data_IF_829881496027
#
_entry.id   IF_829881496027
#
_cell.length_a   1.000
_cell.length_b   1.000
_cell.length_c   1.000
_cell.angle_alpha   90.00
_cell.angle_beta   90.00
_cell.angle_gamma   90.00
#
_symmetry.space_group_name_H-M   'P 1'
#
loop_
_entity.id
_entity.type
_entity.pdbx_description
1 polymer ?
#
# COMPACT_ATOMS: atom_id res chain seq x y z
N UNK A 1 12.86 9.07 24.15
CA UNK A 1 11.45 9.56 23.92
C UNK A 1 10.92 9.28 22.93
N UNK A 2 9.78 8.02 22.59
CA UNK A 2 9.33 8.47 21.12
C UNK A 2 7.75 9.89 21.08
N UNK A 3 8.20 9.70 20.14
CA UNK A 3 6.44 10.86 20.00
C UNK A 3 5.53 9.88 20.32
N UNK A 4 4.67 10.58 21.15
CA UNK A 4 3.70 9.78 21.28
C UNK A 4 2.21 9.72 20.84
N UNK A 5 2.73 11.04 19.78
CA UNK A 5 1.52 10.95 18.69
C UNK A 5 1.45 10.80 17.17
N UNK A 6 2.48 9.80 17.25
CA UNK A 6 2.98 9.48 15.61
C UNK A 6 1.90 8.42 15.24
N UNK A 7 1.06 8.53 13.94
CA UNK A 7 0.53 7.94 13.47
C UNK A 7 0.86 7.34 12.00
N UNK A 8 0.54 6.44 11.68
CA UNK A 8 0.75 5.52 10.23
C UNK A 8 0.43 6.03 9.55
N UNK A 9 0.17 6.17 8.27
CA UNK A 9 -0.21 6.21 6.85
C UNK A 9 -0.07 4.69 5.76
N UNK A 10 -0.64 3.54 6.13
CA UNK A 10 -0.28 2.66 5.42
C UNK A 10 -0.69 3.16 3.64
N UNK A 11 0.41 2.54 2.69
CA UNK A 11 -0.22 2.52 1.27
C UNK A 11 0.41 0.96 0.72
N UNK A 12 -1.05 0.58 0.61
CA UNK A 12 -1.62 -0.56 -0.23
C UNK A 12 -1.22 0.08 -2.18
N UNK A 13 -0.58 -1.08 -2.98
CA UNK A 13 -0.80 -1.50 -4.17
C UNK A 13 -1.69 -1.93 -4.57
N UNK A 14 -2.69 -2.03 -5.30
CA UNK A 14 -3.74 -2.83 -5.58
C UNK A 14 -3.92 -2.61 -7.37
N UNK A 15 -4.40 -4.17 -7.51
CA UNK A 15 -5.19 -4.11 -9.42
C UNK A 15 -5.79 -3.24 -9.45
N UNK A 16 -6.74 -3.16 -8.18
CA UNK A 16 -8.15 -2.30 -8.73
C UNK A 16 -7.98 -1.03 -7.93
N UNK A 17 -6.74 -0.60 -7.59
CA UNK A 17 -6.83 1.03 -6.89
C UNK A 17 -5.14 0.94 -7.24
N UNK A 18 -4.93 2.03 -7.65
CA UNK A 18 -3.41 2.68 -7.92
C UNK A 18 -2.55 2.90 -6.02
N UNK A 19 -3.17 3.38 -5.47
CA UNK A 19 -2.82 3.48 -4.25
C UNK A 19 -4.07 3.52 -3.35
N UNK A 20 -4.07 2.43 -2.31
CA UNK A 20 -5.12 2.77 -1.42
C UNK A 20 -4.64 3.03 0.18
N UNK A 21 -5.45 4.03 0.71
CA UNK A 21 -4.27 4.50 2.23
C UNK A 21 -5.59 3.97 3.27
N UNK A 22 -4.64 3.91 3.94
CA UNK A 22 -4.96 3.76 5.61
C UNK A 22 -4.47 4.32 6.75
N UNK A 23 -4.98 5.09 7.40
CA UNK A 23 -4.46 6.04 8.02
C UNK A 23 -4.70 5.29 9.69
N UNK A 24 -3.79 4.72 10.84
CA UNK A 24 -3.87 4.16 11.84
C UNK A 24 -3.50 4.97 12.62
N UNK A 25 -3.64 4.94 14.18
CA UNK A 25 -3.23 5.30 15.30
C UNK A 25 -2.14 4.23 15.87
N UNK A 26 -2.05 4.96 17.21
CA UNK A 26 -1.33 3.84 17.61
C UNK A 26 -1.63 2.93 18.46
N UNK A 27 -3.15 2.51 18.60
CA UNK A 27 -3.51 1.44 19.12
C UNK A 27 -4.00 0.65 17.95
N UNK A 28 -3.41 0.47 16.67
CA UNK A 28 -3.93 0.15 15.56
C UNK A 28 -5.21 0.53 15.31
N UNK A 29 -6.19 1.18 15.80
CA UNK A 29 -7.36 2.23 15.11
C UNK A 29 -7.11 2.30 13.65
N UNK A 30 -7.68 2.34 12.52
CA UNK A 30 -7.81 2.64 11.78
C UNK A 30 -9.11 4.04 11.23
N UNK A 31 -8.61 5.26 11.76
CA UNK A 31 -9.21 6.55 11.19
C UNK A 31 -9.83 6.54 10.13
N UNK A 32 -9.02 6.60 9.12
CA UNK A 32 -9.57 6.98 7.59
C UNK A 32 -8.62 6.04 6.75
N UNK A 33 -9.98 5.44 5.63
CA UNK A 33 -9.09 4.32 4.58
C UNK A 33 -9.92 5.57 3.78
N UNK A 34 -9.17 5.20 2.56
CA UNK A 34 -9.92 5.96 0.95
C UNK A 34 -9.12 5.48 -0.50
N UNK A 35 -9.24 5.33 -1.49
CA UNK A 35 -8.43 5.16 -2.31
C UNK A 35 -8.19 6.50 -3.21
N UNK A 36 -6.95 6.68 -3.43
CA UNK A 36 -6.38 7.91 -4.11
C UNK A 36 -6.62 7.79 -5.83
N UNK A 37 -7.53 7.13 -6.03
CA UNK A 37 -8.63 7.31 -7.57
C UNK A 37 -9.01 8.71 -8.20
N UNK A 38 -9.42 8.81 -6.71
CA UNK A 38 -10.16 10.18 -6.81
C UNK A 38 -9.04 11.38 -6.31
N UNK A 39 -8.42 12.70 -6.86
CA UNK A 39 -7.97 13.44 -6.07
C UNK A 39 -8.58 14.68 -6.25
N UNK A 40 -9.18 15.58 -5.21
CA UNK A 40 -9.28 16.79 -5.65
C UNK A 40 -9.03 17.78 -5.66
N UNK A 41 -9.21 18.75 -6.94
CA UNK A 41 -8.48 19.87 -7.28
C UNK A 41 -9.07 20.87 -6.62
N UNK A 42 -8.24 22.31 -6.12
CA UNK A 42 -8.68 23.26 -6.50
C UNK A 42 -8.33 24.22 -7.40
N UNK A 43 -9.75 24.67 -8.47
CA UNK A 43 -9.42 25.25 -9.65
C UNK A 43 -10.49 26.15 -9.28
N UNK A 44 -9.64 27.34 -9.71
CA UNK A 44 -10.96 29.28 -9.82
C UNK A 44 -11.98 28.93 -8.73
N UNK A 45 -11.19 28.84 -7.43
CA UNK A 45 -11.95 28.54 -5.87
C UNK A 45 -13.21 27.51 -6.23
N UNK A 46 -13.53 26.30 -7.01
CA UNK A 46 -13.73 25.31 -7.50
C UNK A 46 -13.22 24.08 -7.14
N UNK A 47 -13.18 23.65 -6.17
CA UNK A 47 -13.77 21.94 -6.17
C UNK A 47 -13.55 21.21 -7.09
N UNK A 48 -12.83 20.84 -7.64
CA UNK A 48 -12.96 19.80 -8.64
C UNK A 48 -12.51 17.94 -8.38
N UNK A 49 -13.57 17.25 -8.24
CA UNK A 49 -13.15 15.72 -8.29
C UNK A 49 -12.85 15.31 -9.85
N UNK A 50 -11.23 15.22 -9.79
CA UNK A 50 -10.89 14.29 -10.76
C UNK A 50 -10.41 12.42 -10.78
N UNK A 51 -10.89 12.09 -11.48
CA UNK A 51 -11.11 10.65 -11.40
C UNK A 51 -9.61 9.89 -12.73
N UNK A 52 -8.35 10.11 -11.89
CA UNK A 52 -7.56 9.75 -13.11
C UNK A 52 -7.49 8.68 -13.65
N UNK A 53 -7.63 7.39 -12.84
CA UNK A 53 -8.20 5.91 -13.47
C UNK A 53 -8.91 6.09 -14.73
N UNK A 54 -10.18 6.56 -14.71
CA UNK A 54 -10.87 6.41 -15.19
C UNK A 54 -10.32 7.53 -16.83
N UNK A 55 -9.52 8.48 -16.28
CA UNK A 55 -9.47 9.32 -17.42
C UNK A 55 -7.92 8.48 -18.02
N UNK A 56 -7.16 7.28 -17.40
CA UNK A 56 -6.30 6.85 -17.91
C UNK A 56 -7.04 5.31 -18.66
N UNK A 57 -7.83 5.05 -18.53
CA UNK A 57 -8.45 3.85 -19.25
C UNK A 57 -9.13 4.13 -20.58
N UNK A 58 -9.89 5.79 -20.32
CA UNK A 58 -10.61 6.04 -21.95
C UNK A 58 -9.29 6.37 -22.64
N UNK A 59 -8.65 7.23 -22.36
CA UNK A 59 -7.27 7.86 -22.85
C UNK A 59 -6.08 6.04 -23.70
N UNK A 60 -6.35 5.00 -22.57
CA UNK A 60 -5.63 4.15 -23.30
C UNK A 60 -6.41 3.61 -24.38
N UNK A 61 -7.73 3.31 -24.04
CA UNK A 61 -8.80 2.87 -25.49
C UNK A 61 -8.59 3.57 -26.44
N UNK A 62 -8.64 5.39 -26.56
CA UNK A 62 -8.23 5.80 -27.64
C UNK A 62 -7.36 5.69 -27.79
N UNK A 63 -6.05 5.41 -27.54
CA UNK A 63 -4.77 4.86 -28.02
C UNK A 63 -4.92 3.52 -29.08
N UNK A 64 -5.57 2.43 -28.43
CA UNK A 64 -5.45 1.23 -28.74
C UNK A 64 -6.34 1.74 -30.50
N UNK A 65 -7.85 2.32 -30.21
CA UNK A 65 -8.31 2.96 -31.46
C UNK A 65 -7.30 3.78 -32.22
N UNK A 66 -6.72 4.63 -31.69
CA UNK A 66 -5.86 5.14 -32.76
C UNK A 66 -4.51 4.45 -32.93
N UNK A 67 -3.87 3.25 -32.84
CA UNK A 67 -3.10 2.23 -33.14
C UNK A 67 -3.54 2.14 -34.10
N UNK A 68 -4.70 1.37 -34.64
CA UNK A 68 -5.57 0.93 -35.58
C UNK A 68 -5.84 1.61 -36.64
N UNK A 69 -5.52 2.92 -36.71
CA UNK A 69 -5.65 3.90 -37.50
C UNK A 69 -4.76 4.70 -37.72
N UNK A 70 -3.53 4.42 -37.55
CA UNK A 70 -1.82 5.05 -37.52
C UNK A 70 -1.69 6.29 -37.10
N UNK A 71 -2.80 6.90 -35.80
CA UNK A 71 -3.19 8.13 -35.45
C UNK A 71 -1.99 8.52 -34.37
N UNK A 72 -1.28 9.83 -33.66
CA UNK A 72 -0.85 10.07 -32.92
C UNK A 72 -1.34 10.20 -31.71
N UNK A 73 -1.29 9.16 -30.90
CA UNK A 73 -2.41 10.42 -29.33
C UNK A 73 -0.78 10.51 -28.31
N UNK A 74 -0.96 11.89 -28.41
CA UNK A 74 0.12 12.26 -27.36
C UNK A 74 -0.73 12.51 -26.06
N UNK A 75 0.02 12.64 -24.62
CA UNK A 75 -0.25 13.14 -23.26
C UNK A 75 -1.52 12.00 -22.36
N UNK A 76 -0.54 10.79 -22.95
CA UNK A 76 -1.13 9.32 -21.72
C UNK A 76 0.05 9.61 -20.44
N UNK A 77 1.46 9.73 -20.73
CA UNK A 77 2.26 10.39 -20.26
C UNK A 77 2.33 11.19 -18.75
N UNK A 78 1.78 12.08 -19.73
CA UNK A 78 1.63 13.35 -18.68
C UNK A 78 0.51 13.56 -18.14
N UNK A 79 -0.18 12.96 -17.96
CA UNK A 79 -1.70 12.32 -17.72
C UNK A 79 -1.01 11.69 -16.24
N UNK A 80 -0.63 10.30 -16.85
CA UNK A 80 -0.05 9.99 -15.50
C UNK A 80 0.76 10.40 -14.95
N UNK A 81 1.79 11.46 -15.18
CA UNK A 81 2.88 12.22 -14.64
C UNK A 81 1.69 13.37 -13.13
N UNK A 82 0.97 14.42 -14.05
CA UNK A 82 0.23 14.72 -13.41
C UNK A 82 -0.71 14.09 -12.31
N UNK A 83 -1.30 12.47 -12.57
CA UNK A 83 -1.98 12.19 -11.67
C UNK A 83 -0.95 11.75 -10.70
N UNK A 84 0.40 11.64 -10.59
CA UNK A 84 0.93 10.38 -9.83
C UNK A 84 1.51 11.61 -8.62
N UNK A 85 1.78 12.96 -9.80
CA UNK A 85 2.22 14.47 -8.65
C UNK A 85 0.98 14.82 -7.66
N UNK A 86 -0.41 14.80 -7.78
CA UNK A 86 -2.07 14.78 -7.30
C UNK A 86 -1.46 13.99 -6.08
N UNK A 87 -1.96 12.51 -6.42
CA UNK A 87 -1.51 11.83 -5.25
C UNK A 87 0.07 11.89 -4.20
N UNK A 88 0.52 12.20 -4.77
CA UNK A 88 2.03 12.38 -3.80
C UNK A 88 1.78 13.47 -3.13
N UNK A 89 1.55 14.49 -3.57
CA UNK A 89 1.05 15.72 -2.39
C UNK A 89 -0.10 15.94 -1.60
N UNK A 90 -1.09 14.56 -2.02
CA UNK A 90 -2.76 14.15 -0.97
C UNK A 90 -1.68 13.69 0.23
N UNK A 91 -0.82 12.71 0.14
CA UNK A 91 -0.02 11.89 0.62
C UNK A 91 1.09 12.81 1.82
N UNK A 92 1.68 13.38 1.08
CA UNK A 92 2.55 14.42 1.88
C UNK A 92 1.81 15.42 2.67
N UNK A 93 0.66 15.95 2.16
CA UNK A 93 -0.50 16.67 2.91
C UNK A 93 -1.30 16.03 4.13
N UNK A 94 -1.28 14.80 3.96
CA UNK A 94 -1.61 13.84 5.45
C UNK A 94 -0.90 13.83 6.12
N UNK A 95 0.65 13.55 6.06
CA UNK A 95 1.45 13.38 6.76
C UNK A 95 1.60 14.41 8.00
N UNK A 96 1.78 15.74 7.36
CA UNK A 96 1.99 16.69 8.07
C UNK A 96 0.73 17.36 8.90
N UNK A 97 -0.50 17.17 8.41
CA UNK A 97 -1.92 17.13 8.90
C UNK A 97 -2.42 16.44 10.27
N UNK A 98 -1.34 14.93 9.94
CA UNK A 98 -1.73 13.63 11.03
C UNK A 98 -0.56 13.44 12.14
N UNK A 99 0.57 14.16 11.83
CA UNK A 99 1.73 13.70 12.40
C UNK A 99 2.29 12.44 12.02
N UNK A 100 2.19 12.08 10.81
CA UNK A 100 2.03 10.50 10.44
C UNK A 100 3.26 10.34 9.96
N UNK A 101 4.04 9.19 9.55
CA UNK A 101 5.14 7.84 8.96
C UNK A 101 3.89 7.68 7.93
N UNK A 102 4.86 7.54 6.81
CA UNK A 102 4.51 6.40 5.63
C UNK A 102 5.21 5.11 5.52
N UNK A 103 4.11 3.89 5.69
CA UNK A 103 4.56 2.41 5.29
C UNK A 103 4.03 2.15 4.22
N UNK A 104 5.08 1.18 3.34
CA UNK A 104 5.04 0.54 1.91
C UNK A 104 5.13 -0.34 2.18
N UNK A 105 4.84 -1.50 0.92
CA UNK A 105 5.51 -3.05 0.85
C UNK A 105 6.42 -2.34 0.00
N UNK A 106 8.00 -3.25 -0.10
CA UNK A 106 8.56 -3.66 -0.55
C UNK A 106 8.49 -4.23 -1.80
N UNK A 107 7.92 -4.27 -2.82
CA UNK A 107 7.75 -4.70 -4.36
C UNK A 107 8.96 -5.02 -5.36
N UNK A 108 9.78 -4.37 -4.50
CA UNK A 108 11.01 -4.80 -5.43
C UNK A 108 11.67 -6.57 -5.54
N UNK A 109 11.34 -6.88 -4.61
CA UNK A 109 11.84 -8.76 -4.31
C UNK A 109 11.10 -9.47 -5.21
N UNK A 110 9.53 -9.20 -5.55
CA UNK A 110 8.28 -9.96 -5.51
C UNK A 110 8.05 -10.18 -7.24
N UNK A 111 8.63 -9.12 -7.85
CA UNK A 111 7.71 -8.22 -8.93
C UNK A 111 8.47 -8.94 -10.37
N UNK A 112 9.55 -9.89 -9.95
CA UNK A 112 10.10 -10.87 -11.21
C UNK A 112 9.44 -11.77 -12.02
N UNK A 113 8.50 -11.90 -12.13
CA UNK A 113 7.35 -12.78 -12.63
C UNK A 113 5.71 -12.41 -12.85
N UNK A 114 5.37 -11.07 -12.99
CA UNK A 114 4.18 -10.57 -13.00
C UNK A 114 3.68 -10.29 -14.06
N UNK A 115 2.36 -10.73 -14.49
CA UNK A 115 1.82 -10.20 -15.78
C UNK A 115 1.78 -8.50 -16.35
N UNK A 116 2.32 -7.63 -15.69
CA UNK A 116 2.35 -6.27 -16.03
C UNK A 116 3.51 -5.27 -15.84
N UNK A 117 3.96 -5.41 -17.18
CA UNK A 117 5.71 -4.71 -16.63
C UNK A 117 5.04 -3.09 -16.47
N UNK A 118 4.43 -2.88 -17.18
CA UNK A 118 3.62 -1.06 -16.95
C UNK A 118 3.80 -0.95 -15.82
N UNK A 119 3.11 -1.56 -14.79
CA UNK A 119 2.65 -1.19 -13.10
C UNK A 119 4.21 -0.82 -12.76
N UNK A 120 5.02 -1.84 -12.89
CA UNK A 120 6.13 -1.32 -12.13
C UNK A 120 6.30 -0.42 -12.47
N UNK A 121 6.72 0.13 -13.74
CA UNK A 121 7.47 1.81 -14.06
C UNK A 121 6.65 2.36 -13.39
N UNK A 122 5.49 2.51 -13.44
CA UNK A 122 4.61 3.49 -12.73
C UNK A 122 4.55 3.30 -11.01
N UNK A 123 4.69 2.45 -10.54
CA UNK A 123 4.96 2.02 -9.02
C UNK A 123 6.28 2.91 -8.94
N UNK A 124 7.78 2.40 -9.42
CA UNK A 124 8.63 3.14 -8.87
C UNK A 124 8.75 4.56 -9.50
N UNK A 125 7.75 5.18 -10.17
CA UNK A 125 8.24 6.42 -10.56
C UNK A 125 7.24 7.09 -9.52
N UNK A 126 6.31 6.29 -9.06
CA UNK A 126 5.39 7.37 -7.69
C UNK A 126 6.24 7.22 -6.43
N UNK A 127 6.90 6.24 -6.28
CA UNK A 127 8.11 5.98 -5.43
C UNK A 127 9.54 7.15 -5.36
N UNK A 128 9.49 6.94 -6.21
CA UNK A 128 10.61 8.42 -6.43
C UNK A 128 10.38 10.03 -6.50
N UNK A 129 8.94 9.99 -7.12
CA UNK A 129 8.05 11.14 -6.65
C UNK A 129 7.62 11.80 -5.32
N UNK A 130 7.34 10.39 -4.53
CA UNK A 130 7.49 10.59 -2.96
C UNK A 130 8.37 10.80 -2.74
N UNK A 131 9.21 10.56 -2.57
CA UNK A 131 10.78 10.47 -2.05
C UNK A 131 11.08 12.00 -2.45
N UNK A 132 11.42 12.52 -3.58
CA UNK A 132 11.63 13.66 -4.02
C UNK A 132 10.79 14.95 -3.13
N UNK A 133 9.08 14.57 -3.35
CA UNK A 133 8.24 15.71 -2.61
C UNK A 133 8.58 15.75 -0.92
N UNK A 134 9.01 14.46 -0.68
CA UNK A 134 9.11 14.37 0.96
C UNK A 134 10.50 15.16 1.54
N UNK A 135 11.59 14.76 0.49
CA UNK A 135 12.84 15.57 0.43
C UNK A 135 12.64 17.10 0.79
N UNK A 136 11.70 17.70 -0.44
CA UNK A 136 11.74 19.05 -0.30
C UNK A 136 10.16 19.48 -0.60
N UNK A 137 9.26 19.41 0.94
CA UNK A 137 7.71 19.82 0.79
C UNK A 137 7.59 20.94 0.95
N UNK A 138 6.71 22.05 0.09
CA UNK A 138 6.69 23.22 0.39
C UNK A 138 4.59 23.41 -0.26
N UNK A 139 4.16 24.20 0.80
CA UNK A 139 2.82 24.50 0.83
C UNK A 139 2.65 25.74 0.44
N UNK A 140 1.78 25.79 -0.69
CA UNK A 140 1.47 27.45 -1.82
C UNK A 140 1.08 28.07 -0.99
N UNK A 141 -0.07 27.95 0.78
CA UNK A 141 -0.75 28.51 1.22
C UNK A 141 0.41 29.29 2.28
N UNK A 142 1.48 28.68 2.69
CA UNK A 142 2.55 29.46 3.43
C UNK A 142 3.49 30.12 3.27
N UNK A 143 3.63 31.66 3.80
CA UNK A 143 4.44 32.54 3.74
C UNK A 143 6.11 31.77 3.32
N UNK A 144 6.84 32.36 2.34
CA UNK A 144 8.47 31.72 1.92
C UNK A 144 9.14 31.71 2.88
N UNK A 145 9.06 31.93 4.57
CA UNK A 145 10.12 31.85 5.66
C UNK A 145 9.48 31.22 6.66
N UNK A 146 8.30 31.12 6.72
CA UNK A 146 7.35 29.94 7.54
C UNK A 146 7.54 28.11 7.06
N UNK A 147 7.49 28.15 8.35
CA UNK A 147 7.89 26.21 7.81
C UNK A 147 6.80 25.83 7.13
N UNK A 148 7.31 25.36 6.17
CA UNK A 148 6.39 24.68 5.14
C UNK A 148 6.77 26.06 3.90
N UNK A 149 7.16 26.70 3.66
CA UNK A 149 7.54 27.49 3.35
C UNK A 149 8.77 27.44 2.44
N UNK A 150 8.89 28.30 1.09
CA UNK A 150 9.79 27.93 -0.20
C UNK A 150 10.93 28.01 0.37
N UNK A 151 11.36 29.23 1.21
CA UNK A 151 12.74 29.16 2.21
C UNK A 151 12.83 28.82 3.41
N UNK A 152 12.16 27.84 3.62
CA UNK A 152 12.08 26.66 5.09
C UNK A 152 11.43 25.48 4.64
N UNK A 153 11.87 24.64 3.89
CA UNK A 153 11.41 23.71 2.97
C UNK A 153 10.68 22.41 4.28
N UNK A 154 9.84 21.08 4.48
CA UNK A 154 10.02 20.53 5.00
C UNK A 154 10.99 19.25 4.35
N UNK A 155 11.87 18.60 4.87
CA UNK A 155 12.56 17.53 4.66
C UNK A 155 12.45 16.01 5.31
N UNK A 156 11.84 15.76 4.96
CA UNK A 156 11.27 14.24 5.34
C UNK A 156 11.99 12.93 5.11
N UNK A 157 12.38 13.30 4.06
CA UNK A 157 13.38 11.83 3.41
C UNK A 157 14.78 12.30 2.72
N UNK A 158 15.82 11.68 2.63
CA UNK A 158 16.96 11.85 1.99
C UNK A 158 17.25 11.65 0.83
N UNK A 159 17.10 12.96 -0.11
CA UNK A 159 17.22 12.33 -1.70
C UNK A 159 18.47 11.60 -1.97
N UNK A 160 19.18 11.31 -1.58
CA UNK A 160 20.13 10.08 -1.88
C UNK A 160 19.80 8.59 -1.16
N UNK A 161 18.73 8.70 -0.99
CA UNK A 161 18.05 7.01 -0.16
C UNK A 161 18.00 6.02 -0.92
N UNK A 162 18.84 4.80 -1.02
CA UNK A 162 18.59 3.66 -2.08
C UNK A 162 17.53 3.08 -1.35
N UNK A 163 16.30 3.72 -2.25
CA UNK A 163 15.25 2.28 -2.01
C UNK A 163 15.38 1.27 -2.34
N UNK A 164 16.74 0.64 -3.04
CA UNK A 164 16.53 -1.28 -3.31
C UNK A 164 16.75 -2.04 -2.17
N UNK A 165 17.34 -0.96 -0.55
CA UNK A 165 17.26 -2.19 0.18
C UNK A 165 15.94 -2.07 1.23
N UNK A 166 15.39 -2.78 1.59
CA UNK A 166 14.56 -3.39 2.64
C UNK A 166 14.84 -2.57 3.98
N UNK A 167 16.03 -3.13 4.16
CA UNK A 167 16.90 -2.48 5.91
C UNK A 167 16.88 -0.79 5.76
N UNK A 168 16.87 -0.29 4.67
CA UNK A 168 17.08 1.48 5.00
C UNK A 168 16.09 2.25 5.00
N UNK A 169 15.60 2.77 6.28
CA UNK A 169 14.44 3.45 5.98
C UNK A 169 15.01 4.84 5.43
N UNK A 170 14.19 5.59 4.71
CA UNK A 170 14.32 6.74 3.79
C UNK A 170 13.85 7.87 4.91
N UNK A 171 14.14 8.54 5.75
CA UNK A 171 13.54 9.56 6.76
C UNK A 171 12.17 8.86 7.66
N UNK A 172 10.96 9.35 6.82
CA UNK A 172 9.42 9.04 7.38
C UNK A 172 8.98 8.31 6.69
N UNK A 173 9.20 7.98 5.83
CA UNK A 173 8.80 6.46 4.70
C UNK A 173 9.88 5.18 4.62
N UNK A 174 8.68 4.62 5.46
CA UNK A 174 9.26 2.91 5.98
C UNK A 174 8.98 1.92 5.25
N UNK A 175 9.92 0.90 4.46
CA UNK A 175 9.57 -0.58 3.71
C UNK A 175 9.05 -1.13 4.89
N UNK A 176 7.79 -2.35 4.57
CA UNK A 176 7.57 -3.37 4.67
C UNK A 176 7.75 -4.40 3.64
N UNK A 177 8.21 -5.71 3.74
CA UNK A 177 8.70 -7.21 3.27
C UNK A 177 7.02 -7.19 2.53
N UNK A 178 6.95 -7.81 1.02
CA UNK A 178 5.82 -7.89 0.81
C UNK A 178 5.38 -9.52 1.55
N UNK A 179 5.86 -9.85 1.52
CA UNK A 179 6.46 -11.20 2.32
C UNK A 179 5.07 -11.79 3.22
N UNK A 180 3.76 -12.26 2.72
CA UNK A 180 2.61 -11.99 4.05
C UNK A 180 1.81 -11.51 4.34
N UNK A 181 2.17 -10.25 3.82
CA UNK A 181 1.12 -8.70 3.96
C UNK A 181 -0.03 -8.94 3.90
N UNK A 182 -0.30 -9.80 2.58
CA UNK A 182 -1.80 -10.06 2.23
C UNK A 182 -2.51 -11.50 3.32
N UNK A 183 -1.52 -11.99 3.82
CA UNK A 183 -2.30 -13.59 4.71
C UNK A 183 -2.09 -12.46 6.12
N UNK A 184 -1.57 -11.49 6.52
CA UNK A 184 -2.05 -11.06 7.83
C UNK A 184 -3.55 -10.63 8.43
N UNK A 185 -3.87 -10.86 9.30
CA UNK A 185 -4.98 -9.87 9.88
C UNK A 185 -4.41 -9.13 10.05
N UNK A 186 -5.24 -7.92 9.94
CA UNK A 186 -4.72 -6.74 10.61
C UNK A 186 -5.14 -6.33 12.09
N UNK A 187 -6.14 -7.10 12.79
CA UNK A 187 -6.50 -6.92 14.20
C UNK A 187 -6.12 -7.87 15.23
N UNK A 188 -6.07 -8.81 14.78
CA UNK A 188 -4.64 -10.19 15.49
C UNK A 188 -3.35 -10.02 15.32
N UNK A 189 -3.22 -9.67 14.04
CA UNK A 189 -1.51 -10.30 13.50
C UNK A 189 -1.28 -11.63 13.60
N UNK A 190 -2.53 -12.18 13.33
CA UNK A 190 -2.18 -13.35 12.64
C UNK A 190 -2.35 -13.62 11.37
N UNK A 191 -1.08 -14.82 11.21
CA UNK A 191 -0.68 -14.67 9.70
C UNK A 191 -1.32 -16.23 9.42
N UNK A 192 -1.91 -15.94 8.55
CA UNK A 192 -2.50 -17.42 7.44
C UNK A 192 -1.28 -18.17 6.98
N UNK A 193 -0.76 -18.74 7.36
CA UNK A 193 0.64 -19.67 6.49
C UNK A 193 0.17 -21.06 5.83
N UNK A 194 -1.45 -21.46 6.18
CA UNK A 194 -1.96 -22.71 5.50
C UNK A 194 -2.40 -22.99 4.14
N UNK A 195 -1.53 -23.57 3.40
CA UNK A 195 -1.29 -23.99 2.19
C UNK A 195 -2.52 -24.87 2.02
N UNK A 196 -3.11 -24.62 0.77
CA UNK A 196 -4.57 -25.32 0.14
C UNK A 196 -4.25 -26.01 -0.96
N UNK A 197 -3.20 -25.02 -1.49
CA UNK A 197 -2.92 -25.79 -3.16
C UNK A 197 -1.56 -26.79 -3.10
N UNK A 198 -2.40 -27.86 -4.07
CA UNK A 198 -1.83 -29.27 -3.95
C UNK A 198 -2.50 -30.33 -3.31
N UNK A 199 -3.08 -30.14 -2.46
CA UNK A 199 -4.22 -31.19 -1.37
C UNK A 199 -4.47 -31.97 -2.55
N UNK A 200 -4.31 -32.91 -3.00
CA UNK A 200 -4.30 -33.74 -4.30
C UNK A 200 -5.05 -34.88 -4.14
N UNK A 201 -4.27 -35.48 -3.24
CA UNK A 201 -4.28 -36.98 -2.72
C UNK A 201 -5.03 -36.99 -1.09
N UNK A 202 -5.81 -38.52 -1.09
CA UNK A 202 -6.02 -38.52 0.48
C UNK A 202 -4.66 -37.93 1.52
N UNK A 203 -3.48 -38.57 1.36
CA UNK A 203 -2.39 -38.46 2.55
C UNK A 203 -2.16 -37.14 2.56
N UNK A 204 -1.83 -36.13 1.79
CA UNK A 204 -1.92 -34.91 1.71
C UNK A 204 -3.06 -33.85 2.62
N UNK A 205 -4.26 -34.61 2.24
CA UNK A 205 -5.65 -34.10 2.52
C UNK A 205 -4.92 -34.20 4.43
N UNK A 206 -4.84 -35.72 4.87
CA UNK A 206 -4.36 -35.86 6.21
C UNK A 206 -3.83 -35.31 6.96
N UNK A 207 -2.26 -35.41 6.06
CA UNK A 207 -1.34 -34.44 6.99
C UNK A 207 -1.48 -32.86 7.09
N UNK A 208 -2.41 -32.23 6.11
CA UNK A 208 -2.88 -30.67 6.25
C UNK A 208 -3.68 -30.37 7.77
N UNK A 209 -4.84 -31.67 7.75
CA UNK A 209 -5.84 -31.77 8.83
C UNK A 209 -5.07 -32.16 9.88
N UNK A 210 -4.20 -32.82 9.77
CA UNK A 210 -3.56 -33.46 11.40
C UNK A 210 -2.80 -32.39 11.71
N UNK A 211 -2.67 -31.16 11.44
CA UNK A 211 -2.61 -29.75 11.85
C UNK A 211 -3.21 -28.61 12.74
N UNK A 212 -4.23 -29.57 12.89
CA UNK A 212 -5.21 -28.79 13.65
C UNK A 212 -5.70 -29.38 14.59
N UNK A 213 -5.64 -29.04 16.01
CA UNK A 213 -6.27 -30.01 17.46
C UNK A 213 -7.88 -29.97 17.35
N UNK A 214 -8.36 -29.08 16.93
CA UNK A 214 -10.15 -29.00 16.76
C UNK A 214 -10.18 -28.68 15.44
N UNK A 215 -11.31 -29.47 14.69
CA UNK A 215 -11.98 -29.02 13.64
C UNK A 215 -13.82 -28.90 14.19
N UNK A 216 -14.95 -27.86 13.68
CA UNK A 216 -16.15 -27.54 14.62
C UNK A 216 -17.07 -26.96 13.45
N UNK A 217 -17.58 -27.56 13.30
CA UNK A 217 -18.65 -27.01 12.25
C UNK A 217 -19.84 -25.40 13.04
N UNK A 218 -19.62 -24.32 12.75
CA UNK A 218 -20.39 -23.78 13.60
C UNK A 218 -21.31 -23.15 12.43
N UNK A 219 -23.16 -23.72 13.00
CA UNK A 219 -24.35 -23.85 12.28
C UNK A 219 -24.69 -22.06 12.00
N UNK A 220 -24.04 -21.02 13.18
CA UNK A 220 -24.77 -20.00 12.37
C UNK A 220 -24.04 -19.07 11.92
N UNK A 221 -22.69 -19.05 11.60
CA UNK A 221 -21.52 -18.61 10.56
C UNK A 221 -21.72 -19.39 9.50
N UNK A 222 -22.34 -20.74 9.68
CA UNK A 222 -22.19 -21.53 8.62
C UNK A 222 -21.36 -21.93 7.68
N UNK A 223 -20.04 -22.05 8.71
CA UNK A 223 -18.50 -22.36 8.41
C UNK A 223 -17.90 -23.45 9.14
N UNK A 224 -16.69 -23.85 8.67
CA UNK A 224 -16.19 -24.87 9.76
C UNK A 224 -14.75 -23.90 10.64
N UNK A 225 -14.96 -24.16 11.41
CA UNK A 225 -13.85 -23.52 12.84
C UNK A 225 -12.66 -24.71 12.91
N UNK A 226 -11.52 -24.20 13.13
CA UNK A 226 -10.27 -24.82 12.71
C UNK A 226 -9.54 -24.47 14.04
N UNK A 227 -9.27 -25.15 15.05
CA UNK A 227 -8.77 -24.74 15.97
C UNK A 227 -7.39 -25.50 16.16
N UNK A 228 -6.02 -24.56 16.67
CA UNK A 228 -4.70 -25.21 16.16
C UNK A 228 -4.33 -24.09 17.30
N UNK A 229 -2.94 -25.09 17.60
CA UNK A 229 -1.63 -24.07 18.58
C UNK A 229 -0.73 -23.80 17.22
N UNK A 230 -0.60 -22.14 17.13
CA UNK A 230 0.57 -21.10 16.36
C UNK A 230 1.69 -21.58 16.56
N UNK A 231 2.05 -22.32 17.60
CA UNK A 231 3.59 -22.74 17.81
C UNK A 231 3.89 -23.90 17.12
N UNK A 232 3.21 -25.19 16.48
CA UNK A 232 3.24 -26.18 15.90
C UNK A 232 3.30 -25.47 14.38
N UNK A 233 2.93 -24.68 13.93
CA UNK A 233 2.53 -24.07 12.93
C UNK A 233 4.43 -23.48 12.40
N UNK A 234 4.77 -22.85 13.22
CA UNK A 234 5.83 -21.85 12.94
C UNK A 234 6.78 -22.77 13.34
N UNK A 235 7.13 -23.97 13.50
CA UNK A 235 7.91 -24.40 14.50
C UNK A 235 8.63 -24.03 15.03
N UNK A 236 7.98 -23.13 16.69
CA UNK A 236 8.59 -22.82 17.82
C UNK A 236 7.79 -23.33 19.02
N UNK A 237 8.50 -24.42 19.25
CA UNK A 237 8.23 -24.87 20.87
C UNK A 237 7.94 -24.20 21.55
N UNK A 238 8.15 -23.17 22.10
CA UNK A 238 8.42 -22.17 23.09
C UNK A 238 7.14 -20.97 22.87
N UNK A 239 6.54 -21.11 21.66
CA UNK A 239 5.36 -19.94 21.62
C UNK A 239 4.32 -21.10 21.56
N UNK A 240 3.16 -21.03 22.59
CA UNK A 240 2.06 -21.42 22.69
C UNK A 240 1.04 -20.69 22.46
N UNK A 241 0.24 -20.56 21.27
CA UNK A 241 -1.01 -19.84 21.34
C UNK A 241 -2.01 -20.37 20.49
N UNK A 242 -3.07 -21.12 21.12
CA UNK A 242 -4.23 -21.32 20.29
C UNK A 242 -5.15 -20.09 19.51
N UNK A 243 -5.48 -20.70 18.52
CA UNK A 243 -6.04 -19.95 17.21
C UNK A 243 -7.26 -20.52 16.94
N UNK A 244 -8.31 -20.04 16.41
CA UNK A 244 -9.10 -20.48 15.60
C UNK A 244 -9.31 -19.36 13.94
N UNK A 245 -9.15 -20.34 12.81
CA UNK A 245 -9.45 -19.70 11.62
C UNK A 245 -10.98 -20.50 11.13
N UNK A 246 -11.49 -19.26 10.25
CA UNK A 246 -12.80 -20.13 9.88
C UNK A 246 -12.80 -20.04 8.13
#
# INVERSE_FOLDING_TARGET
SGNPDVKIIGLDRGERHLIYLSLINQKGEIELQKTLNLVEQVRNDKTVKVNYQEKLVHKEGDRDRARKNWKIIGNIKELKEGYLSNVVHEIAKMMIENNAIVVMEDLNFGFKRGRFAVERQIYQKFENMLIEKLNYLVFKDKKAADFGGVLNAYQLTNKSADVSDVYKQCGWLFYIPAAYTSKIDPKTGFANLFVTKGLTNVEKKKEFFDKFDSIRYDSKENCFVFGFDYGKICDNADFKKMWEVY
#
